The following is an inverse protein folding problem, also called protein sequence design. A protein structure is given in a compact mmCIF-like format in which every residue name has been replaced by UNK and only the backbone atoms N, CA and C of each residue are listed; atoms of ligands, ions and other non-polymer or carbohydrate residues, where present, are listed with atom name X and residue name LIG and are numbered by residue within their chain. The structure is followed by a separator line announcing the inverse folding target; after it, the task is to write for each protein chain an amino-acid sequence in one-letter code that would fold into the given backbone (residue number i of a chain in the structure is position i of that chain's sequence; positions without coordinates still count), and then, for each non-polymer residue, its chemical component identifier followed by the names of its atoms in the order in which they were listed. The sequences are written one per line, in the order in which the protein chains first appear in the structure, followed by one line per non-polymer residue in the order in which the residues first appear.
data_IF_202345028363
#
_entry.id   IF_202345028363
#
_cell.length_a   1.000
_cell.length_b   1.000
_cell.length_c   1.000
_cell.angle_alpha   90.00
_cell.angle_beta   90.00
_cell.angle_gamma   90.00
#
_symmetry.space_group_name_H-M   'P 1'
#
loop_
_entity.id
_entity.type
_entity.pdbx_description
1 polymer ?
#
# COMPACT_ATOMS: atom_id res chain seq x y z
N UNK A 1 -47.07 -17.88 19.30
CA UNK A 1 -46.30 -17.54 19.70
C UNK A 1 -44.97 -17.78 19.00
N UNK A 2 -44.14 -16.93 18.18
CA UNK A 2 -42.96 -17.34 17.48
C UNK A 2 -41.76 -16.87 18.11
N UNK A 3 -41.29 -17.97 18.71
CA UNK A 3 -39.89 -18.03 18.66
C UNK A 3 -38.47 -18.35 17.64
N UNK A 4 -38.58 -16.94 16.93
CA UNK A 4 -37.38 -16.83 15.98
C UNK A 4 -35.62 -16.96 16.85
N UNK A 5 -35.60 -18.03 16.39
CA UNK A 5 -33.84 -18.40 16.70
C UNK A 5 -33.64 -17.84 15.87
N UNK A 6 -32.98 -16.50 16.71
CA UNK A 6 -31.65 -15.76 15.75
C UNK A 6 -30.57 -16.45 15.36
N UNK A 7 -30.90 -16.84 13.83
CA UNK A 7 -29.67 -17.48 13.47
C UNK A 7 -28.55 -16.07 13.67
N UNK A 8 -27.11 -16.83 14.61
CA UNK A 8 -26.07 -15.55 14.62
C UNK A 8 -25.60 -15.66 13.33
N UNK A 9 -25.79 -15.57 12.20
CA UNK A 9 -24.78 -15.60 11.43
C UNK A 9 -23.30 -15.33 11.78
N UNK A 10 -22.12 -16.72 11.27
CA UNK A 10 -20.89 -16.51 11.65
C UNK A 10 -20.50 -15.44 10.99
N UNK A 11 -19.75 -14.54 12.00
CA UNK A 11 -18.61 -13.04 11.31
C UNK A 11 -17.82 -14.38 10.76
N UNK A 12 -17.94 -13.98 9.30
CA UNK A 12 -17.19 -14.25 8.37
C UNK A 12 -15.50 -13.49 8.85
N UNK A 13 -14.55 -14.11 9.77
CA UNK A 13 -13.60 -13.46 10.26
C UNK A 13 -12.57 -13.23 8.53
N UNK A 14 -13.32 -12.62 7.59
CA UNK A 14 -12.33 -12.03 6.51
C UNK A 14 -10.91 -11.34 6.94
N UNK A 15 -10.18 -12.43 7.25
CA UNK A 15 -8.70 -12.19 6.52
C UNK A 15 -8.12 -10.88 6.12
N UNK A 16 -8.19 -9.33 6.74
CA UNK A 16 -8.23 -8.49 5.83
C UNK A 16 -6.41 -8.70 5.69
N UNK A 17 -6.54 -9.07 4.38
CA UNK A 17 -5.46 -9.15 3.49
C UNK A 17 -5.01 -7.69 2.56
N UNK A 18 -4.25 -7.26 3.74
CA UNK A 18 -3.55 -5.70 3.22
C UNK A 18 -2.86 -5.97 2.14
N UNK A 19 -3.03 -4.72 1.04
CA UNK A 19 -2.18 -4.76 -0.23
C UNK A 19 -1.22 -3.89 0.38
N UNK A 20 0.10 -3.94 0.36
CA UNK A 20 1.03 -3.32 1.13
C UNK A 20 2.25 -3.05 -0.09
N UNK A 21 2.95 -2.04 0.29
CA UNK A 21 4.36 -1.43 -1.08
C UNK A 21 5.42 -0.86 0.18
N UNK A 22 6.58 -1.96 -0.06
CA UNK A 22 7.40 -1.58 1.23
C UNK A 22 8.25 -0.39 0.69
N UNK A 23 8.28 0.66 0.84
CA UNK A 23 8.45 2.06 -0.11
C UNK A 23 10.22 2.85 0.73
N UNK A 24 10.39 2.41 1.88
CA UNK A 24 11.19 3.13 2.78
C UNK A 24 11.87 2.43 3.99
N UNK A 25 13.26 2.40 3.66
CA UNK A 25 14.13 1.83 4.77
C UNK A 25 14.42 3.49 5.80
N UNK A 26 14.12 2.93 6.82
CA UNK A 26 14.35 3.68 8.10
C UNK A 26 15.55 3.28 9.08
N UNK A 27 16.05 3.81 9.97
CA UNK A 27 16.48 3.34 11.64
C UNK A 27 14.91 4.05 12.57
N UNK A 28 14.38 3.04 13.19
CA UNK A 28 13.64 3.36 14.29
C UNK A 28 13.65 2.43 15.52
N UNK A 29 14.14 3.07 16.71
CA UNK A 29 14.44 2.67 17.64
C UNK A 29 15.63 1.65 17.81
N UNK A 30 16.74 1.96 17.19
CA UNK A 30 17.64 1.15 17.28
C UNK A 30 17.82 0.14 15.80
N UNK A 31 16.68 0.28 15.65
CA UNK A 31 16.53 -1.57 14.49
C UNK A 31 16.36 -0.39 12.73
N UNK A 32 17.01 -1.23 12.25
CA UNK A 32 16.18 -1.21 10.73
C UNK A 32 15.04 -1.25 10.34
N UNK A 33 14.07 -0.75 9.97
CA UNK A 33 12.57 -0.73 9.58
C UNK A 33 12.36 -0.60 8.49
N UNK A 34 11.64 -1.64 7.86
CA UNK A 34 10.99 -0.83 6.19
C UNK A 34 9.65 -0.15 6.70
N UNK A 35 9.28 0.80 6.15
CA UNK A 35 7.96 1.45 5.97
C UNK A 35 6.88 0.71 5.08
N UNK A 36 6.06 -0.19 5.12
CA UNK A 36 5.33 -0.83 4.15
C UNK A 36 3.66 0.32 4.58
N UNK A 37 3.87 0.65 3.09
CA UNK A 37 2.32 1.77 3.01
C UNK A 37 1.57 1.20 2.00
N UNK A 38 0.20 1.27 2.93
CA UNK A 38 -1.14 1.26 2.18
C UNK A 38 -1.34 1.80 0.60
N UNK A 39 -1.37 1.43 -0.51
CA UNK A 39 -1.03 2.42 -1.39
C UNK A 39 -2.34 3.00 -1.34
N UNK A 40 -3.54 2.84 -1.46
CA UNK A 40 -4.58 3.69 -1.97
C UNK A 40 -5.02 4.56 -0.36
N UNK A 41 -4.67 4.62 0.66
CA UNK A 41 -4.73 5.18 1.66
C UNK A 41 -3.50 5.68 2.23
N UNK A 42 -2.35 5.46 1.40
CA UNK A 42 -1.34 6.59 2.07
C UNK A 42 -0.92 5.55 3.82
N UNK A 43 -1.78 5.08 4.18
CA UNK A 43 -1.34 4.23 5.92
C UNK A 43 -0.32 3.75 5.64
N UNK A 44 0.52 4.07 6.91
CA UNK A 44 2.24 3.73 6.97
C UNK A 44 2.08 2.33 8.41
N UNK A 45 2.60 1.37 8.11
CA UNK A 45 3.29 0.13 9.25
C UNK A 45 5.01 0.13 9.31
N UNK A 46 5.16 0.63 10.31
CA UNK A 46 6.72 0.27 10.33
C UNK A 46 6.55 -1.61 11.32
N UNK A 47 7.74 -2.08 10.07
CA UNK A 47 8.31 -3.50 10.63
C UNK A 47 9.54 -3.56 10.07
N UNK A 48 10.41 -3.91 11.35
CA UNK A 48 11.62 -4.43 11.29
C UNK A 48 11.92 -5.22 10.21
N UNK A 49 12.74 -5.21 9.54
CA UNK A 49 13.32 -5.48 8.29
C UNK A 49 14.20 -6.90 8.47
N UNK A 50 14.63 -7.53 9.52
CA UNK A 50 14.93 -8.76 9.84
C UNK A 50 13.96 -9.57 10.23
N UNK A 51 12.43 -9.22 10.68
CA UNK A 51 11.05 -9.93 10.41
C UNK A 51 10.65 -10.21 9.16
N UNK A 52 10.31 -9.27 7.94
CA UNK A 52 10.05 -9.50 6.73
C UNK A 52 11.27 -9.87 5.92
N UNK A 53 12.52 -10.19 5.73
CA UNK A 53 13.54 -10.81 5.12
C UNK A 53 13.32 -12.34 5.46
N UNK A 54 12.33 -12.59 6.33
CA UNK A 54 12.38 -14.25 6.91
C UNK A 54 11.24 -14.68 5.90
N UNK A 55 10.63 -13.92 5.51
CA UNK A 55 9.15 -13.91 4.97
C UNK A 55 9.50 -13.33 3.30
N UNK A 56 10.99 -13.32 2.77
CA UNK A 56 11.22 -13.18 1.37
C UNK A 56 10.39 -11.67 0.99
N UNK A 57 10.31 -10.56 1.95
CA UNK A 57 9.72 -9.25 2.00
C UNK A 57 11.13 -8.32 2.42
N UNK A 58 11.37 -7.40 0.98
CA UNK A 58 12.51 -7.00 1.29
C UNK A 58 12.27 -5.06 0.54
N UNK A 59 12.73 -4.02 0.85
CA UNK A 59 12.78 -2.71 -0.61
C UNK A 59 12.29 -3.09 -1.38
N UNK A 60 11.28 -2.16 -1.81
CA UNK A 60 10.53 -2.28 -3.41
C UNK A 60 9.80 -3.52 -3.29
N UNK A 61 9.51 -4.59 -2.32
CA UNK A 61 8.46 -5.79 -2.46
C UNK A 61 6.79 -4.54 -2.79
N UNK A 62 6.02 -5.56 -2.99
CA UNK A 62 4.67 -5.35 -3.22
C UNK A 62 4.23 -6.52 -1.99
N UNK A 63 3.41 -6.81 -1.40
CA UNK A 63 3.26 -8.08 -0.39
C UNK A 63 1.48 -7.76 0.30
N UNK A 64 1.21 -9.18 0.13
CA UNK A 64 -0.53 -8.95 1.70
C UNK A 64 0.27 -9.74 2.85
N UNK A 65 -0.70 -8.92 3.86
CA UNK A 65 -0.36 -8.71 4.92
C UNK A 65 -1.50 -9.23 5.88
N UNK A 66 -1.63 -10.19 7.18
CA UNK A 66 -2.72 -9.84 7.78
C UNK A 66 -2.64 -9.03 9.11
N UNK A 67 -3.58 -8.56 9.65
CA UNK A 67 -3.69 -8.02 10.70
C UNK A 67 -4.62 -8.48 11.99
N UNK A 68 -3.62 -9.23 13.05
CA UNK A 68 -4.22 -9.33 14.07
C UNK A 68 -4.94 -8.85 14.95
N UNK A 69 -5.48 -9.22 15.74
CA UNK A 69 -7.05 -8.66 17.45
C UNK A 69 -6.08 -7.63 17.43
N UNK A 70 -4.73 -7.65 18.04
CA UNK A 70 -3.96 -6.57 18.58
C UNK A 70 -3.90 -5.64 17.34
N UNK A 71 -3.90 -5.52 16.24
CA UNK A 71 -3.45 -4.55 15.45
C UNK A 71 -1.91 -4.42 14.75
N UNK A 72 -1.39 -5.70 15.26
CA UNK A 72 0.07 -6.28 14.80
C UNK A 72 0.04 -6.19 13.50
N UNK A 73 0.73 -6.38 12.39
CA UNK A 73 1.22 -7.11 11.12
C UNK A 73 1.62 -8.44 11.31
N UNK A 74 1.08 -9.08 10.34
CA UNK A 74 1.10 -10.68 10.20
C UNK A 74 1.26 -11.20 9.15
N UNK A 75 1.64 -12.48 8.85
CA UNK A 75 1.69 -13.12 7.52
C UNK A 75 2.11 -12.84 6.38
N UNK A 76 3.40 -12.31 6.35
CA UNK A 76 3.64 -11.51 5.33
C UNK A 76 4.09 -12.43 4.30
N UNK A 77 3.49 -12.17 2.93
CA UNK A 77 3.48 -12.79 1.45
C UNK A 77 3.97 -11.90 0.41
N UNK A 78 5.20 -12.15 -0.12
CA UNK A 78 5.55 -11.26 -1.31
C UNK A 78 4.58 -11.44 -2.53
N UNK A 79 4.52 -10.30 -3.18
CA UNK A 79 3.41 -10.46 -4.36
C UNK A 79 3.82 -9.66 -5.43
N UNK A 80 3.99 -10.01 -6.54
CA UNK A 80 4.45 -9.56 -8.36
C UNK A 80 3.17 -9.05 -8.68
N UNK A 81 2.07 -9.01 -7.93
CA UNK A 81 0.90 -7.86 -8.14
C UNK A 81 0.77 -6.48 -7.65
N UNK A 82 0.60 -5.57 -8.51
CA UNK A 82 0.40 -5.87 -9.71
C UNK A 82 1.78 -5.95 -10.52
N UNK A 83 1.67 -6.73 -11.48
CA UNK A 83 2.91 -7.02 -12.48
C UNK A 83 3.14 -6.04 -13.55
N UNK A 84 2.54 -4.54 -13.27
CA UNK A 84 2.44 -3.48 -14.05
C UNK A 84 3.50 -2.12 -13.11
N UNK A 85 3.62 -2.55 -12.48
CA UNK A 85 5.03 -1.57 -11.38
C UNK A 85 6.39 -2.00 -12.11
N UNK A 86 7.18 -1.30 -12.44
CA UNK A 86 8.65 -1.11 -12.90
C UNK A 86 9.04 -0.37 -11.23
N UNK A 87 9.54 -0.94 -10.42
CA UNK A 87 10.20 -0.38 -8.91
C UNK A 87 11.61 -0.34 -9.40
N UNK A 88 11.87 1.05 -8.65
CA UNK A 88 13.61 1.43 -8.66
C UNK A 88 13.69 1.95 -7.78
N UNK A 89 15.21 1.07 -6.62
CA UNK A 89 15.54 1.79 -5.49
C UNK A 89 16.78 2.43 -5.65
N UNK A 90 16.71 3.91 -4.68
CA UNK A 90 17.65 4.87 -4.72
C UNK A 90 17.79 5.16 -3.56
N UNK A 91 19.00 4.31 -2.73
CA UNK A 91 19.52 4.00 -1.49
C UNK A 91 18.59 3.82 -0.76
N UNK A 92 17.89 4.57 0.51
CA UNK A 92 16.98 4.14 0.95
C UNK A 92 15.49 3.60 0.44
N UNK A 93 15.20 4.35 -0.42
CA UNK A 93 13.73 4.58 -1.00
C UNK A 93 13.60 3.79 -2.21
N UNK A 94 12.39 2.92 -2.03
CA UNK A 94 12.23 2.72 -3.76
C UNK A 94 10.83 3.42 -4.35
N UNK A 95 11.39 3.42 -5.49
CA UNK A 95 9.89 4.73 -6.56
C UNK A 95 9.77 3.73 -7.83
N UNK A 96 8.22 3.37 -7.91
CA UNK A 96 7.41 3.42 -8.46
C UNK A 96 7.36 4.44 -10.13
N UNK A 97 7.99 3.85 -11.07
CA UNK A 97 8.38 4.24 -11.97
C UNK A 97 6.98 4.20 -12.96
N UNK A 98 7.27 5.22 -14.39
CA UNK A 98 6.60 5.00 -15.40
C UNK A 98 4.87 4.69 -14.78
N UNK A 99 4.29 5.33 -13.85
CA UNK A 99 3.10 4.98 -13.24
C UNK A 99 2.23 5.93 -14.19
N UNK A 100 1.41 4.99 -15.26
CA UNK A 100 0.56 6.03 -16.04
C UNK A 100 -0.54 6.07 -15.25
N UNK A 101 -1.01 7.54 -15.21
CA UNK A 101 -1.81 8.58 -14.44
C UNK A 101 -2.59 9.04 -15.28
N UNK A 102 -4.06 9.99 -15.42
CA UNK A 102 -4.72 11.28 -16.06
C UNK A 102 -4.90 11.71 -14.87
N UNK A 103 -4.08 13.49 -15.29
CA UNK A 103 -4.71 14.10 -14.34
C UNK A 103 -6.08 14.89 -14.89
N UNK A 104 -7.01 14.62 -14.11
CA UNK A 104 -8.68 15.39 -14.16
C UNK A 104 -9.61 16.45 -13.34
N UNK A 105 -9.80 16.95 -13.80
CA UNK A 105 -10.42 18.17 -12.41
C UNK A 105 -11.47 17.42 -11.80
N UNK A 106 -12.00 17.23 -10.87
CA UNK A 106 -13.05 16.88 -10.29
C UNK A 106 -13.18 17.99 -8.66
N UNK A 107 -14.75 18.52 -8.64
CA UNK A 107 -15.01 19.16 -7.25
C UNK A 107 -13.88 20.42 -7.29
N UNK A 108 -13.16 20.95 -8.39
CA UNK A 108 -12.09 22.42 -7.92
C UNK A 108 -10.88 21.72 -7.81
N UNK A 109 -10.73 20.53 -7.29
CA UNK A 109 -9.36 19.65 -7.81
C UNK A 109 -8.68 18.89 -8.72
N UNK A 110 -7.16 19.55 -9.13
CA UNK A 110 -7.09 18.71 -10.35
C UNK A 110 -6.16 17.47 -9.47
N UNK A 111 -5.94 16.03 -9.75
CA UNK A 111 -6.23 14.79 -9.30
C UNK A 111 -5.62 14.16 -9.86
N UNK A 112 -4.76 13.26 -9.95
CA UNK A 112 -4.15 12.25 -10.72
C UNK A 112 -4.96 10.64 -10.79
N UNK A 113 -5.66 10.44 -11.28
CA UNK A 113 -6.72 9.38 -11.45
C UNK A 113 -5.28 8.16 -11.65
N UNK A 114 -5.26 7.03 -10.12
CA UNK A 114 -4.57 5.76 -9.98
C UNK A 114 -5.30 4.87 -9.92
N UNK A 115 -5.47 3.79 -10.72
CA UNK A 115 -5.99 2.63 -10.37
C UNK A 115 -5.79 1.90 -9.23
N UNK A 116 -4.52 2.07 -8.64
CA UNK A 116 -3.84 1.34 -7.78
C UNK A 116 -3.42 2.31 -6.58
N UNK A 117 -3.37 3.56 -6.89
CA UNK A 117 -2.56 4.72 -5.86
C UNK A 117 -3.61 5.09 -4.95
N UNK A 118 -4.78 5.09 -5.59
CA UNK A 118 -5.85 6.16 -5.48
C UNK A 118 -6.09 7.21 -6.33
N UNK A 119 -6.65 8.59 -5.70
CA UNK A 119 -6.32 9.52 -6.10
C UNK A 119 -4.91 10.64 -5.61
N UNK A 120 -4.56 10.87 -6.42
CA UNK A 120 -3.43 11.90 -6.38
C UNK A 120 -3.44 13.63 -6.14
N UNK A 121 -3.49 13.80 -5.17
CA UNK A 121 -3.45 15.78 -5.14
C UNK A 121 -2.55 16.23 -6.47
N UNK A 122 -2.76 16.59 -7.43
CA UNK A 122 -1.74 17.85 -7.99
C UNK A 122 -1.76 18.98 -7.70
N UNK A 123 -0.62 19.55 -7.00
CA UNK A 123 -0.04 20.93 -6.49
C UNK A 123 0.26 21.93 -7.73
N UNK A 124 0.88 20.92 -8.55
CA UNK A 124 1.17 21.97 -10.08
C UNK A 124 0.15 22.36 -10.62
N UNK A 125 0.20 23.79 -11.51
CA UNK A 125 -0.64 24.21 -12.81
C UNK A 125 -0.22 23.32 -14.04
N UNK A 126 -0.57 21.90 -13.88
CA UNK A 126 -0.25 21.38 -15.19
C UNK A 126 -1.51 21.15 -15.75
N UNK A 127 -1.46 21.22 -16.98
CA UNK A 127 -3.02 20.58 -18.35
C UNK A 127 -3.16 19.25 -17.70
N UNK A 128 -4.61 19.35 -18.04
CA UNK A 128 -5.05 18.06 -18.24
C UNK A 128 -5.17 16.92 -19.05
N UNK A 129 -4.81 15.85 -18.70
CA UNK A 129 -4.17 14.51 -20.06
C UNK A 129 -3.71 13.43 -19.13
N UNK A 130 -2.95 12.58 -20.17
CA UNK A 130 -1.83 11.48 -19.23
C UNK A 130 -0.55 11.66 -19.07
N UNK A 131 -0.52 11.36 -17.79
CA UNK A 131 1.05 11.57 -17.61
C UNK A 131 1.77 10.26 -17.42
N UNK A 132 2.81 9.98 -17.14
CA UNK A 132 3.57 9.25 -16.58
C UNK A 132 4.83 9.71 -15.29
N UNK A 133 4.12 9.47 -13.99
CA UNK A 133 4.69 10.02 -12.85
C UNK A 133 5.85 8.60 -12.14
N UNK A 134 6.57 9.48 -11.53
CA UNK A 134 7.38 8.44 -10.62
C UNK A 134 7.06 9.11 -9.21
N UNK A 135 6.57 7.62 -8.23
CA UNK A 135 6.25 7.68 -7.04
C UNK A 135 7.05 7.66 -6.04
N UNK A 136 7.14 8.06 -5.34
CA UNK A 136 7.63 7.69 -3.74
C UNK A 136 6.17 7.53 -2.83
N UNK A 137 6.30 6.56 -2.26
CA UNK A 137 4.72 6.68 -0.74
C UNK A 137 5.71 6.76 0.37
#
# INVERSE_FOLDING_TARGET
MNDSKKKIDPVEDSDLKYFLFAGRRIEYLGNKCLILIKPHSGRHFYVEEKKLNNSYVYLESFLFAKRTARRVLCDFKPTNKPKKFNVKVEGDVAFIENLQCELVEEEGLKLFNSKTLGDILCKEPLELGQYLLRVHL
#
